data_IF_245588847900
#
_entry.id   IF_245588847900
#
_cell.length_a   1.000
_cell.length_b   1.000
_cell.length_c   1.000
_cell.angle_alpha   90.00
_cell.angle_beta   90.00
_cell.angle_gamma   90.00
#
_symmetry.space_group_name_H-M   'P 1'
#
loop_
_entity.id
_entity.type
_entity.pdbx_description
1 polymer ?
#
# COMPACT_ATOMS: atom_id res chain seq x y z
N UNK A 1 -11.28 -37.62 -57.11
CA UNK A 1 -11.88 -38.05 -55.95
C UNK A 1 -11.48 -39.49 -55.19
N UNK A 2 -10.63 -39.31 -54.35
CA UNK A 2 -10.07 -40.72 -53.74
C UNK A 2 -9.83 -40.09 -52.17
N UNK A 3 -10.72 -40.35 -51.14
CA UNK A 3 -10.04 -40.63 -50.31
C UNK A 3 -9.69 -41.70 -49.26
N UNK A 4 -8.51 -41.58 -48.89
CA UNK A 4 -7.84 -42.76 -48.19
C UNK A 4 -8.40 -42.03 -46.29
N UNK A 5 -8.83 -42.80 -45.25
CA UNK A 5 -9.36 -42.44 -44.25
C UNK A 5 -7.95 -43.65 -43.24
N UNK A 6 -7.40 -42.95 -42.35
CA UNK A 6 -6.33 -43.21 -41.66
C UNK A 6 -7.19 -43.72 -40.24
N UNK A 7 -6.53 -45.23 -39.61
CA UNK A 7 -7.42 -45.45 -38.50
C UNK A 7 -7.04 -45.23 -37.02
N UNK A 8 -7.75 -44.92 -36.69
CA UNK A 8 -8.21 -44.07 -34.84
C UNK A 8 -7.14 -45.06 -34.09
N UNK A 9 -6.23 -44.52 -33.74
CA UNK A 9 -5.42 -45.40 -32.22
C UNK A 9 -6.19 -45.07 -31.18
N UNK A 10 -6.87 -45.84 -30.56
CA UNK A 10 -7.58 -46.42 -29.21
C UNK A 10 -6.07 -46.45 -28.30
N UNK A 11 -6.04 -44.52 -27.43
CA UNK A 11 -4.46 -44.85 -26.38
C UNK A 11 -5.48 -45.55 -25.22
N UNK A 12 -5.06 -46.65 -24.54
CA UNK A 12 -5.48 -47.02 -23.32
C UNK A 12 -4.77 -45.79 -22.23
N UNK A 13 -6.24 -45.67 -21.57
CA UNK A 13 -5.50 -44.92 -20.10
C UNK A 13 -4.64 -46.09 -19.44
N UNK A 14 -3.41 -45.11 -18.89
CA UNK A 14 -2.66 -45.79 -17.81
C UNK A 14 -3.36 -45.65 -16.51
N UNK A 15 -3.32 -46.27 -15.20
CA UNK A 15 -4.10 -45.68 -14.36
C UNK A 15 -3.11 -45.09 -13.55
N UNK A 16 -3.66 -43.76 -12.80
CA UNK A 16 -3.03 -43.14 -11.76
C UNK A 16 -2.62 -43.54 -11.25
N UNK A 17 -1.31 -43.26 -10.19
CA UNK A 17 -0.89 -43.73 -9.19
C UNK A 17 -1.33 -42.93 -7.90
N UNK A 18 -1.43 -43.50 -6.42
CA UNK A 18 -2.26 -42.80 -5.78
C UNK A 18 -1.49 -41.69 -5.12
N UNK A 19 -1.75 -40.56 -4.87
CA UNK A 19 -0.97 -39.17 -4.57
C UNK A 19 -1.18 -39.22 -2.85
N UNK A 20 0.03 -39.51 -2.58
CA UNK A 20 0.39 -39.74 -1.06
C UNK A 20 -0.02 -37.99 -0.34
N UNK A 21 -0.58 -37.99 0.86
CA UNK A 21 -0.64 -37.13 1.37
C UNK A 21 -0.06 -36.09 1.73
N UNK A 22 0.21 -34.84 0.95
CA UNK A 22 0.90 -34.39 1.77
C UNK A 22 0.72 -33.32 2.53
N UNK A 23 2.24 -33.49 3.89
CA UNK A 23 2.46 -33.15 5.04
C UNK A 23 2.13 -31.34 5.21
N UNK A 24 1.41 -30.70 5.67
CA UNK A 24 0.68 -29.63 5.43
C UNK A 24 2.09 -29.23 6.40
N UNK A 25 2.70 -27.80 5.40
CA UNK A 25 3.76 -27.31 5.71
C UNK A 25 2.97 -25.87 6.60
N UNK A 26 3.59 -26.04 8.19
CA UNK A 26 3.19 -24.92 8.92
C UNK A 26 2.91 -23.76 8.44
N UNK A 27 1.84 -22.46 7.93
CA UNK A 27 1.70 -21.86 7.56
C UNK A 27 2.25 -20.58 8.64
N UNK A 28 3.23 -19.68 8.21
CA UNK A 28 3.83 -18.91 9.24
C UNK A 28 2.52 -17.87 9.42
N UNK A 29 1.80 -18.16 10.35
CA UNK A 29 1.23 -16.65 10.77
C UNK A 29 1.70 -16.96 12.02
N UNK A 30 1.54 -15.77 12.37
CA UNK A 30 1.85 -14.69 13.78
C UNK A 30 2.93 -13.51 14.28
N UNK A 31 3.84 -13.44 13.01
CA UNK A 31 5.08 -12.71 13.64
C UNK A 31 5.61 -11.63 12.31
N UNK A 32 4.32 -11.22 11.64
CA UNK A 32 4.56 -9.81 10.94
C UNK A 32 4.41 -8.89 11.73
N UNK A 33 4.99 -8.03 12.58
CA UNK A 33 4.99 -6.89 12.79
C UNK A 33 4.44 -6.03 11.46
N UNK A 34 3.43 -5.18 11.78
CA UNK A 34 2.85 -4.67 10.35
C UNK A 34 3.59 -3.69 10.09
N UNK A 35 4.55 -4.58 8.69
CA UNK A 35 5.45 -3.15 8.73
C UNK A 35 5.06 -1.77 7.88
N UNK A 36 5.36 -1.04 8.55
CA UNK A 36 4.77 0.24 8.10
C UNK A 36 3.75 0.88 8.75
N UNK A 37 3.75 0.10 10.44
CA UNK A 37 2.34 0.72 11.29
C UNK A 37 3.69 1.23 12.36
N UNK A 38 3.32 2.77 13.15
CA UNK A 38 4.18 3.13 14.31
C UNK A 38 3.05 2.95 15.43
N UNK A 39 3.15 2.35 16.59
CA UNK A 39 2.47 2.61 17.57
C UNK A 39 2.95 3.98 18.30
N UNK A 40 3.76 4.99 17.82
CA UNK A 40 3.96 6.69 18.75
C UNK A 40 3.47 7.03 17.71
N UNK A 41 2.31 6.93 17.35
CA UNK A 41 1.14 7.76 16.60
C UNK A 41 0.80 9.33 17.33
N UNK A 42 0.53 10.39 17.15
CA UNK A 42 0.06 11.14 18.06
C UNK A 42 -1.26 12.09 17.92
N UNK A 43 -1.72 12.81 18.46
CA UNK A 43 -3.22 13.77 18.21
C UNK A 43 -2.55 14.37 16.74
N UNK A 44 -1.83 15.02 16.37
CA UNK A 44 -1.63 15.51 14.89
C UNK A 44 -1.81 15.04 13.61
N UNK A 45 -1.89 13.53 13.78
CA UNK A 45 -2.50 12.35 12.41
C UNK A 45 -3.58 12.85 11.90
N UNK A 46 -3.55 13.29 10.46
CA UNK A 46 -4.46 13.86 9.13
C UNK A 46 -4.73 15.06 9.63
N UNK A 47 -4.07 15.84 10.62
CA UNK A 47 -4.49 17.28 10.28
C UNK A 47 -3.71 17.55 9.33
N UNK A 48 -3.80 19.47 8.83
CA UNK A 48 -3.08 20.06 7.50
C UNK A 48 -2.29 20.35 7.96
N UNK A 49 -1.25 20.67 7.48
CA UNK A 49 -0.31 21.72 7.59
C UNK A 49 -0.22 22.77 6.94
N UNK A 50 0.32 23.62 7.14
CA UNK A 50 0.21 25.23 6.74
C UNK A 50 -0.27 24.84 4.73
N UNK A 51 0.49 24.49 4.41
CA UNK A 51 0.52 24.07 2.98
C UNK A 51 -0.07 23.23 2.42
N UNK A 52 -1.16 22.71 3.11
CA UNK A 52 -2.41 21.95 3.03
C UNK A 52 -2.19 20.84 2.46
N UNK A 53 -0.85 19.89 3.41
CA UNK A 53 -0.56 18.67 3.02
C UNK A 53 -0.75 17.70 4.44
N UNK A 54 -1.50 16.80 4.29
CA UNK A 54 -2.22 15.59 5.20
C UNK A 54 -0.72 15.38 6.34
N UNK A 55 -0.77 15.69 7.77
CA UNK A 55 0.06 14.78 8.17
C UNK A 55 0.37 13.52 8.85
N UNK A 56 0.78 12.21 7.91
CA UNK A 56 1.06 11.37 8.19
C UNK A 56 2.39 10.70 9.03
N UNK A 57 1.98 9.89 10.14
CA UNK A 57 3.29 9.35 10.43
C UNK A 57 3.89 8.24 10.66
N UNK A 58 3.38 7.56 9.53
CA UNK A 58 3.96 5.61 8.93
C UNK A 58 3.28 6.05 7.69
N UNK A 59 3.11 4.99 6.68
CA UNK A 59 2.38 4.31 6.12
C UNK A 59 1.15 3.67 5.44
N UNK A 60 1.23 2.61 6.81
CA UNK A 60 -0.47 2.14 7.16
C UNK A 60 -1.44 2.88 7.30
N UNK A 61 -1.04 4.26 7.95
CA UNK A 61 -2.28 5.48 8.40
C UNK A 61 -2.39 6.57 7.16
N UNK A 62 -1.27 6.72 5.91
CA UNK A 62 -1.84 6.80 4.74
C UNK A 62 -2.73 5.87 3.99
N UNK A 63 -2.34 4.30 3.77
CA UNK A 63 -3.53 3.70 2.92
C UNK A 63 -4.89 3.98 4.07
N UNK A 64 -4.60 3.65 5.55
CA UNK A 64 -6.16 4.08 5.89
C UNK A 64 -7.13 4.88 5.67
N UNK A 65 -6.44 6.34 5.59
CA UNK A 65 -6.90 7.21 5.29
C UNK A 65 -7.75 7.24 3.84
N UNK A 66 -6.88 6.93 2.70
CA UNK A 66 -7.15 6.75 1.46
C UNK A 66 -8.49 5.56 1.57
N UNK A 67 -8.41 4.72 2.20
CA UNK A 67 -9.26 3.57 2.06
C UNK A 67 -10.47 4.11 2.91
N UNK A 68 -10.68 5.00 3.97
CA UNK A 68 -12.18 5.95 4.22
C UNK A 68 -12.33 6.54 3.44
N UNK A 69 -11.39 7.80 2.85
CA UNK A 69 -11.99 8.54 2.19
C UNK A 69 -12.83 7.99 0.41
N UNK A 70 -14.46 8.88 0.51
CA UNK A 70 -14.85 9.25 -0.75
C UNK A 70 -14.44 10.00 -1.88
N UNK A 71 -14.60 9.86 -3.10
CA UNK A 71 -14.42 10.44 -4.21
C UNK A 71 -14.88 11.94 -4.24
N UNK A 72 -14.73 13.05 -3.90
CA UNK A 72 -15.12 14.61 -3.87
C UNK A 72 -16.09 14.61 -4.65
N UNK A 73 -15.84 14.04 -5.85
CA UNK A 73 -17.07 14.75 -7.18
C UNK A 73 -18.66 13.49 -7.18
N UNK A 74 -18.41 12.67 -6.44
CA UNK A 74 -19.65 11.88 -6.87
C UNK A 74 -19.85 10.76 -5.22
N UNK A 75 -18.91 10.82 -4.36
CA UNK A 75 -18.89 10.12 -3.01
C UNK A 75 -18.18 8.87 -3.28
N UNK A 76 -18.24 8.06 -4.30
CA UNK A 76 -17.67 7.05 -4.95
C UNK A 76 -16.56 6.13 -4.18
N UNK A 77 -16.62 5.05 -4.02
CA UNK A 77 -14.68 4.50 -3.20
C UNK A 77 -13.90 4.48 -4.49
N UNK A 78 -12.51 5.11 -3.98
CA UNK A 78 -11.78 5.19 -4.04
C UNK A 78 -10.81 4.40 -4.53
N UNK A 79 -9.91 3.56 -5.74
CA UNK A 79 -9.39 2.39 -5.43
C UNK A 79 -7.32 3.10 -5.46
N UNK A 80 -6.39 3.10 -4.62
CA UNK A 80 -5.46 3.26 -4.76
C UNK A 80 -5.19 2.55 -6.14
N UNK A 81 -3.76 3.20 -6.63
CA UNK A 81 -3.41 3.04 -8.15
C UNK A 81 -1.82 3.26 -8.02
N UNK A 82 -1.20 4.06 -7.49
CA UNK A 82 0.16 4.39 -6.85
C UNK A 82 0.41 4.88 -5.66
N UNK A 83 1.44 4.46 -5.33
CA UNK A 83 2.18 5.10 -3.66
C UNK A 83 3.49 5.57 -4.39
N UNK A 84 3.89 7.12 -4.41
CA UNK A 84 5.22 7.60 -4.71
C UNK A 84 5.59 7.96 -3.89
N UNK A 85 6.88 7.85 -3.41
CA UNK A 85 8.02 8.22 -2.47
C UNK A 85 8.32 9.90 -2.70
N UNK A 86 8.22 10.78 -2.52
CA UNK A 86 8.11 11.92 -3.00
C UNK A 86 9.69 12.73 -1.44
N UNK A 87 10.33 11.69 -1.07
CA UNK A 87 10.77 11.71 0.62
C UNK A 87 12.02 12.71 0.12
N UNK A 88 12.62 13.67 -0.97
CA UNK A 88 13.58 14.45 -0.96
C UNK A 88 12.56 15.80 -0.84
N UNK A 89 11.59 15.84 -0.30
CA UNK A 89 10.68 17.23 -0.35
C UNK A 89 9.96 16.84 1.38
N UNK A 90 9.95 15.90 1.59
CA UNK A 90 9.31 15.39 2.85
C UNK A 90 8.05 15.00 2.54
N UNK A 91 7.40 14.73 1.15
CA UNK A 91 6.26 14.90 1.00
C UNK A 91 6.21 13.03 0.35
N UNK A 92 5.10 12.07 0.35
CA UNK A 92 4.38 10.97 0.24
C UNK A 92 3.00 11.18 -0.83
N UNK A 93 2.90 10.49 -1.70
CA UNK A 93 1.72 10.81 -2.60
C UNK A 93 0.88 9.55 -2.86
N UNK A 94 -0.24 9.20 -2.86
CA UNK A 94 -1.09 8.62 -3.25
C UNK A 94 -2.38 8.97 -4.36
N UNK A 95 -1.93 8.40 -5.34
CA UNK A 95 -2.80 8.86 -6.24
C UNK A 95 -3.43 7.33 -6.45
N UNK A 96 -5.00 8.02 -7.07
CA UNK A 96 -6.19 7.14 -6.47
C UNK A 96 -7.39 7.33 -8.15
N UNK A 97 -8.27 6.33 -8.22
CA UNK A 97 -9.03 6.73 -9.40
C UNK A 97 -10.40 6.30 -8.77
N UNK A 98 -11.40 6.92 -8.56
CA UNK A 98 -13.02 6.57 -8.42
C UNK A 98 -13.17 5.52 -9.58
N UNK A 99 -14.28 4.60 -8.41
CA UNK A 99 -14.68 3.50 -9.30
C UNK A 99 -15.99 4.12 -9.88
N UNK A 100 -16.86 5.07 -9.39
CA UNK A 100 -18.05 5.67 -10.26
C UNK A 100 -17.36 6.26 -11.29
N UNK A 101 -17.04 7.59 -10.98
CA UNK A 101 -16.77 8.79 -11.80
C UNK A 101 -15.48 8.84 -12.52
N UNK A 102 -14.56 7.95 -12.79
CA UNK A 102 -13.46 7.94 -13.45
C UNK A 102 -12.56 9.18 -12.71
N UNK A 103 -12.62 9.70 -12.46
CA UNK A 103 -11.71 10.95 -11.64
C UNK A 103 -10.51 10.29 -11.12
N UNK A 104 -9.47 10.95 -11.34
CA UNK A 104 -8.20 11.13 -10.60
C UNK A 104 -8.33 11.85 -8.95
N UNK A 105 -7.47 11.20 -7.97
CA UNK A 105 -7.88 11.74 -6.90
C UNK A 105 -6.87 11.69 -6.08
N UNK A 106 -5.40 13.07 -5.80
CA UNK A 106 -4.60 12.52 -5.49
C UNK A 106 -4.23 13.09 -3.65
N UNK A 107 -3.38 12.54 -2.66
CA UNK A 107 -3.90 12.66 -1.35
C UNK A 107 -1.61 12.85 -1.26
N UNK A 108 -1.62 14.02 -0.91
CA UNK A 108 -0.56 14.17 0.01
C UNK A 108 -0.61 14.07 1.12
N UNK A 109 0.42 13.64 1.35
CA UNK A 109 1.26 13.48 2.88
C UNK A 109 2.49 14.09 3.50
N UNK A 110 2.50 14.59 4.16
CA UNK A 110 3.51 15.24 4.81
C UNK A 110 3.88 13.97 6.00
N UNK A 111 5.41 13.51 5.29
CA UNK A 111 6.04 12.96 6.21
C UNK A 111 7.24 13.14 7.20
N UNK A 112 7.04 14.69 6.86
CA UNK A 112 8.71 15.20 7.58
C UNK A 112 8.78 15.37 8.62
N UNK A 113 7.81 15.03 9.23
CA UNK A 113 7.76 15.28 11.21
C UNK A 113 8.53 14.14 11.27
N UNK A 114 8.58 14.93 12.58
CA UNK A 114 9.90 14.06 13.76
C UNK A 114 9.48 12.71 14.26
N UNK A 115 8.40 12.44 14.37
CA UNK A 115 7.11 11.09 14.53
C UNK A 115 7.77 10.18 13.21
N UNK A 116 7.79 10.70 11.79
CA UNK A 116 7.45 9.85 10.69
C UNK A 116 9.15 9.10 11.08
N UNK A 117 10.04 10.47 11.25
CA UNK A 117 11.28 9.84 10.97
C UNK A 117 12.05 9.42 11.59
N UNK A 118 11.45 9.31 12.57
CA UNK A 118 12.21 8.98 14.23
C UNK A 118 11.69 7.13 14.12
N UNK A 119 10.77 7.47 13.88
CA UNK A 119 10.28 5.51 14.12
C UNK A 119 10.91 5.02 12.71
N UNK A 120 10.45 5.62 11.43
CA UNK A 120 12.12 4.92 10.85
C UNK A 120 13.40 4.70 10.91
N UNK A 121 13.98 5.57 11.55
CA UNK A 121 15.22 5.87 11.80
C UNK A 121 15.25 4.36 13.55
N UNK A 122 14.42 4.35 13.63
CA UNK A 122 14.34 3.30 14.72
C UNK A 122 14.40 1.74 14.15
N UNK A 123 13.28 1.98 13.21
CA UNK A 123 13.44 0.77 12.27
C UNK A 123 14.38 0.15 11.04
N UNK A 124 15.19 0.78 10.83
CA UNK A 124 16.38 1.07 10.12
C UNK A 124 17.44 1.19 10.17
N UNK A 125 17.95 1.88 11.39
CA UNK A 125 18.99 2.08 12.13
C UNK A 125 19.99 2.67 10.92
N UNK A 126 20.95 2.14 10.98
CA UNK A 126 22.33 3.01 10.10
C UNK A 126 21.69 3.00 8.59
N UNK A 127 20.86 2.00 8.20
CA UNK A 127 20.07 1.79 6.90
C UNK A 127 19.49 3.29 6.39
N UNK A 128 19.25 4.11 7.37
CA UNK A 128 17.99 4.83 7.14
C UNK A 128 18.93 6.57 6.94
N UNK A 129 18.74 6.97 5.77
CA UNK A 129 18.77 8.43 5.50
C UNK A 129 17.53 9.01 5.42
N UNK A 130 17.53 10.04 5.94
CA UNK A 130 16.53 11.06 5.99
C UNK A 130 16.88 11.82 5.33
N UNK A 131 16.35 11.78 3.72
CA UNK A 131 16.29 12.48 2.32
C UNK A 131 15.71 13.81 2.55
N UNK A 132 14.66 14.62 3.06
CA UNK A 132 14.73 15.71 3.48
C UNK A 132 15.24 16.38 5.06
N UNK A 133 15.40 17.78 4.35
CA UNK A 133 17.05 17.94 5.21
C UNK A 133 16.52 19.54 6.03
N UNK A 134 14.83 20.07 4.99
CA UNK A 134 14.20 21.00 5.78
C UNK A 134 13.78 20.77 6.79
N UNK A 135 12.64 21.99 7.30
CA UNK A 135 11.78 22.21 8.74
C UNK A 135 11.23 21.36 8.65
N UNK A 136 10.14 20.43 9.22
CA UNK A 136 9.45 19.82 9.71
C UNK A 136 8.30 21.14 9.56
N UNK A 137 7.13 20.77 9.04
CA UNK A 137 6.19 21.74 8.88
C UNK A 137 5.06 21.44 9.79
N UNK A 138 4.45 22.11 10.12
CA UNK A 138 3.70 22.36 11.23
C UNK A 138 2.02 21.78 11.00
N UNK A 139 1.79 21.46 11.83
CA UNK A 139 0.57 20.62 11.90
C UNK A 139 -0.35 21.77 12.36
N UNK A 140 -1.23 21.61 11.45
CA UNK A 140 -2.28 23.35 11.81
C UNK A 140 -3.53 22.48 12.06
N UNK A 141 -4.90 23.22 13.47
CA UNK A 141 -5.60 22.55 14.03
C UNK A 141 -6.81 22.76 12.18
N UNK A 142 -7.36 21.39 12.61
CA UNK A 142 -8.76 21.44 11.57
C UNK A 142 -10.05 22.56 12.18
N UNK A 143 -9.93 23.75 11.39
CA UNK A 143 -11.22 24.83 11.86
C UNK A 143 -12.35 24.21 12.02
#
# INVERSE_FOLDING_TARGET
MSGRRKPWRSRQRAAAAPVQPQESVPQPDSLIDDVGYNPERNQYLFWLTEEGYLVAQDITCQHEYVQRATCPHCGGKLKLMAHLNRAGQGLSEMVTICLGCRQRVIFIFDISNEVYQTWWAKQLGDLYVRQYDGPTRQPQEPG
#
